data_IF_434957256513
#
_entry.id   IF_434957256513
#
_cell.length_a   1.000
_cell.length_b   1.000
_cell.length_c   1.000
_cell.angle_alpha   90.00
_cell.angle_beta   90.00
_cell.angle_gamma   90.00
#
_symmetry.space_group_name_H-M   'P 1'
#
loop_
_entity.id
_entity.type
_entity.pdbx_description
1 polymer ?
#
# COMPACT_ATOMS: atom_id res chain seq x y z
N UNK A 1 3.73 -22.14 -15.26
CA UNK A 1 3.23 -20.70 -15.28
C UNK A 1 4.20 -20.19 -13.95
N UNK A 2 4.36 -20.38 -13.34
CA UNK A 2 5.13 -19.79 -12.01
C UNK A 2 6.46 -19.54 -12.35
N UNK A 3 7.39 -20.47 -13.24
CA UNK A 3 8.51 -20.34 -13.44
C UNK A 3 8.46 -19.27 -15.01
N UNK A 4 7.61 -18.89 -15.37
CA UNK A 4 7.40 -17.71 -16.82
C UNK A 4 7.44 -16.54 -15.93
N UNK A 5 6.46 -16.00 -14.74
CA UNK A 5 6.08 -15.26 -14.22
C UNK A 5 7.60 -14.63 -13.17
N UNK A 6 8.47 -15.62 -12.75
CA UNK A 6 9.82 -15.59 -11.83
C UNK A 6 10.54 -15.12 -13.26
N UNK A 7 11.03 -15.52 -14.21
CA UNK A 7 12.01 -15.18 -15.04
C UNK A 7 11.11 -13.30 -15.76
N UNK A 8 9.88 -13.64 -15.88
CA UNK A 8 9.50 -12.11 -16.07
C UNK A 8 9.84 -11.16 -15.46
N UNK A 9 9.82 -11.24 -14.09
CA UNK A 9 9.92 -10.66 -12.74
C UNK A 9 11.70 -9.96 -12.80
N UNK A 10 12.43 -11.60 -12.51
CA UNK A 10 13.62 -11.47 -12.64
C UNK A 10 14.55 -10.88 -13.89
N UNK A 11 13.89 -9.97 -15.31
CA UNK A 11 14.54 -9.64 -16.20
C UNK A 11 14.40 -8.57 -15.72
N UNK A 12 13.36 -7.83 -15.03
CA UNK A 12 13.39 -6.68 -14.47
C UNK A 12 13.62 -6.15 -13.02
N UNK A 13 14.43 -7.06 -12.26
CA UNK A 13 15.07 -6.92 -11.11
C UNK A 13 15.96 -5.35 -11.14
N UNK A 14 15.00 -4.05 -11.03
CA UNK A 14 15.74 -3.07 -10.61
C UNK A 14 14.96 -1.99 -9.41
N UNK A 15 15.66 -0.99 -8.84
CA UNK A 15 14.82 0.01 -7.98
C UNK A 15 13.31 0.80 -8.70
N UNK A 16 13.94 1.04 -10.20
CA UNK A 16 12.88 1.40 -11.30
C UNK A 16 12.16 0.23 -11.29
N UNK A 17 10.71 0.19 -10.81
CA UNK A 17 10.02 -1.06 -11.50
C UNK A 17 9.13 -0.36 -12.45
N UNK A 18 9.51 -1.21 -13.79
CA UNK A 18 8.67 -0.95 -14.67
C UNK A 18 8.05 -2.06 -15.67
N UNK A 19 6.78 -2.28 -15.65
CA UNK A 19 5.98 -3.33 -16.04
C UNK A 19 4.95 -2.31 -17.10
N UNK A 20 5.00 -2.71 -18.15
CA UNK A 20 4.06 -1.78 -19.05
C UNK A 20 2.12 -2.28 -18.63
N UNK A 21 2.26 -3.52 -18.60
CA UNK A 21 1.12 -3.98 -17.95
C UNK A 21 0.79 -4.35 -17.04
N UNK A 22 -0.25 -4.50 -16.31
CA UNK A 22 -1.00 -5.28 -15.04
C UNK A 22 -0.76 -6.36 -14.96
N UNK A 23 -0.50 -7.32 -15.76
CA UNK A 23 -0.81 -8.65 -16.17
C UNK A 23 -2.32 -9.29 -15.72
N UNK A 24 -2.56 -10.36 -16.14
CA UNK A 24 -4.21 -10.99 -15.97
C UNK A 24 -5.02 -11.15 -14.42
N UNK A 25 -4.24 -10.49 -13.65
CA UNK A 25 -4.99 -10.80 -12.17
C UNK A 25 -5.52 -9.65 -11.53
N UNK A 26 -6.81 -9.72 -10.76
CA UNK A 26 -7.66 -9.04 -10.57
C UNK A 26 -8.60 -8.28 -11.25
N UNK A 27 -9.60 -7.74 -10.88
CA UNK A 27 -10.71 -7.04 -11.44
C UNK A 27 -10.35 -5.69 -12.02
N UNK A 28 -10.25 -5.53 -13.25
CA UNK A 28 -10.20 -4.62 -14.18
C UNK A 28 -10.96 -3.34 -13.91
N UNK A 29 -12.19 -3.75 -13.53
CA UNK A 29 -13.52 -2.88 -13.09
C UNK A 29 -13.32 -2.01 -11.72
N UNK A 30 -12.53 -2.65 -10.85
CA UNK A 30 -11.82 -2.04 -9.92
C UNK A 30 -11.35 -1.33 -9.69
N UNK A 31 -11.27 0.30 -8.69
CA UNK A 31 -10.81 1.34 -8.78
C UNK A 31 -9.20 1.39 -8.31
N UNK A 32 -8.79 1.53 -8.34
CA UNK A 32 -7.44 1.93 -7.68
C UNK A 32 -6.18 0.79 -7.97
N UNK A 33 -6.50 0.02 -8.24
CA UNK A 33 -6.01 -1.98 -8.80
C UNK A 33 -4.77 -1.49 -9.15
N UNK A 34 -3.87 -2.36 -8.01
CA UNK A 34 -2.10 -2.45 -8.71
C UNK A 34 -1.94 -3.47 -9.57
N UNK A 35 -1.19 -3.23 -10.08
CA UNK A 35 -0.30 -4.57 -11.10
C UNK A 35 0.45 -5.30 -10.26
N UNK A 36 -0.59 -6.64 -11.23
CA UNK A 36 0.07 -8.03 -10.07
C UNK A 36 1.44 -7.98 -10.09
N UNK A 37 1.86 -7.68 -11.27
CA UNK A 37 3.95 -7.75 -11.27
C UNK A 37 4.49 -7.40 -10.33
N UNK A 38 4.11 -5.97 -9.74
CA UNK A 38 4.55 -5.93 -8.49
C UNK A 38 4.90 -7.07 -7.32
N UNK A 39 3.70 -7.45 -7.10
CA UNK A 39 3.48 -8.61 -6.02
C UNK A 39 4.09 -9.43 -6.44
N UNK A 40 4.03 -10.02 -7.65
CA UNK A 40 5.10 -11.25 -8.13
C UNK A 40 6.54 -10.81 -8.09
N UNK A 41 6.68 -10.04 -8.20
CA UNK A 41 7.90 -8.99 -7.96
C UNK A 41 8.57 -9.28 -6.40
N UNK A 42 8.16 -8.83 -5.61
CA UNK A 42 8.03 -8.92 -4.44
C UNK A 42 8.36 -10.42 -3.31
N UNK A 43 7.22 -11.11 -4.17
CA UNK A 43 7.27 -12.64 -4.04
C UNK A 43 8.60 -13.25 -4.32
N UNK A 44 9.49 -12.94 -5.41
CA UNK A 44 10.54 -13.64 -6.11
C UNK A 44 12.04 -12.60 -5.30
N UNK A 45 11.32 -12.02 -5.22
CA UNK A 45 12.97 -10.83 -5.05
C UNK A 45 13.06 -11.40 -3.37
N UNK A 46 12.22 -11.58 -2.51
CA UNK A 46 12.24 -11.74 -1.07
C UNK A 46 12.10 -13.11 -0.43
N UNK A 47 11.54 -14.51 -1.88
CA UNK A 47 11.80 -15.59 -1.46
C UNK A 47 10.24 -15.48 -0.61
N UNK A 48 9.20 -14.95 -0.84
CA UNK A 48 8.26 -14.56 0.08
C UNK A 48 7.56 -16.35 0.04
N UNK A 49 6.93 -17.03 1.10
CA UNK A 49 6.42 -18.46 0.80
C UNK A 49 5.05 -18.09 1.84
N UNK A 50 4.71 -17.31 2.37
CA UNK A 50 3.13 -16.74 2.63
C UNK A 50 3.31 -15.30 2.16
N UNK A 51 1.66 -14.88 2.20
CA UNK A 51 1.28 -13.33 1.94
C UNK A 51 0.22 -12.99 2.34
N UNK A 52 0.44 -11.89 2.80
CA UNK A 52 -0.95 -11.05 3.60
C UNK A 52 -1.44 -9.60 2.89
N UNK A 53 -2.36 -9.68 2.64
CA UNK A 53 -2.75 -8.58 1.67
C UNK A 53 -3.55 -7.36 2.70
N UNK A 54 -3.48 -5.96 3.14
CA UNK A 54 -4.08 -5.37 3.34
C UNK A 54 -4.88 -4.42 2.26
N UNK A 55 -6.08 -4.16 2.34
CA UNK A 55 -6.97 -3.01 1.17
C UNK A 55 -6.45 -4.08 -0.22
N UNK A 56 -6.99 -5.17 0.06
CA UNK A 56 -7.04 -6.48 -0.96
C UNK A 56 -7.70 -5.76 -2.51
N UNK A 57 -8.58 -5.10 -2.43
CA UNK A 57 -9.22 -4.58 -3.30
C UNK A 57 -10.26 -5.25 -4.80
N UNK A 58 -9.46 -5.67 -5.82
CA UNK A 58 -10.09 -6.27 -6.67
C UNK A 58 -9.62 -7.37 -6.89
N UNK A 59 -8.92 -8.18 -5.66
CA UNK A 59 -8.28 -9.57 -5.54
C UNK A 59 -7.05 -9.99 -5.97
N UNK A 60 -6.18 -8.68 -6.87
CA UNK A 60 -4.93 -8.95 -7.43
C UNK A 60 -3.88 -9.35 -6.76
N UNK A 61 -3.43 -9.77 -5.47
CA UNK A 61 -2.36 -10.74 -4.77
C UNK A 61 -3.28 -11.70 -4.73
N UNK A 62 -4.35 -12.40 -4.17
CA UNK A 62 -5.22 -13.16 -4.56
C UNK A 62 -5.03 -14.12 -5.85
N UNK A 63 -4.77 -13.48 -6.82
CA UNK A 63 -5.04 -14.27 -8.61
C UNK A 63 -3.23 -14.24 -8.52
N UNK A 64 -2.61 -13.67 -8.14
CA UNK A 64 -1.05 -13.87 -8.05
C UNK A 64 -0.47 -14.67 -7.46
N UNK A 65 -0.50 -14.93 -6.11
CA UNK A 65 -0.66 -15.78 -5.70
C UNK A 65 -1.04 -17.52 -5.61
N UNK A 66 -2.30 -17.57 -5.97
CA UNK A 66 -2.65 -18.71 -6.85
C UNK A 66 -1.98 -19.01 -8.06
N UNK A 67 -1.58 -18.04 -8.92
CA UNK A 67 -0.76 -18.67 -9.85
C UNK A 67 0.83 -18.88 -9.63
N UNK A 68 1.01 -18.23 -7.92
CA UNK A 68 2.86 -18.67 -7.88
C UNK A 68 3.03 -19.69 -6.91
N UNK A 69 1.47 -20.21 -6.37
CA UNK A 69 1.66 -21.29 -5.48
C UNK A 69 2.04 -21.10 -3.89
N UNK A 70 1.60 -19.70 -3.87
CA UNK A 70 2.09 -19.31 -2.27
C UNK A 70 0.58 -19.17 -1.44
N UNK A 71 0.47 -19.41 -0.16
CA UNK A 71 -0.81 -19.14 0.47
C UNK A 71 -0.77 -17.60 0.50
N UNK A 72 -2.35 -17.58 0.95
CA UNK A 72 -2.81 -15.65 0.55
C UNK A 72 -3.97 -15.80 1.39
N UNK A 73 -4.24 -14.84 1.71
CA UNK A 73 -5.14 -14.07 3.03
C UNK A 73 -5.34 -12.60 2.33
N UNK A 74 -6.09 -12.24 2.42
CA UNK A 74 -6.42 -10.83 2.25
C UNK A 74 -7.92 -10.08 3.00
N UNK A 75 -7.75 -8.61 3.48
CA UNK A 75 -8.47 -8.08 3.93
C UNK A 75 -8.74 -6.68 3.12
N UNK A 76 -9.92 -6.50 3.30
CA UNK A 76 -11.11 -5.22 2.59
C UNK A 76 -12.03 -4.94 3.23
N UNK A 77 -12.43 -3.52 3.51
CA UNK A 77 -13.83 -2.96 3.86
C UNK A 77 -14.79 -2.94 3.29
N UNK A 78 -14.41 -4.02 1.96
CA UNK A 78 -15.88 -4.15 1.00
C UNK A 78 -16.71 -4.98 1.66
N UNK A 79 -18.08 -4.99 1.92
CA UNK A 79 -18.94 -6.43 2.41
C UNK A 79 -19.01 -7.57 1.45
N UNK A 80 -19.18 -7.13 0.49
CA UNK A 80 -19.02 -8.70 -0.74
C UNK A 80 -17.10 -8.89 -1.40
N UNK A 81 -16.16 -9.36 -0.89
CA UNK A 81 -15.28 -9.57 -1.18
C UNK A 81 -15.51 -10.04 -2.32
N UNK A 82 -14.03 -9.38 -3.55
CA UNK A 82 -14.10 -10.14 -4.79
C UNK A 82 -13.92 -11.25 -5.23
N UNK A 83 -12.98 -12.07 -3.85
CA UNK A 83 -12.49 -13.42 -3.80
C UNK A 83 -12.80 -14.38 -2.18
N UNK A 84 -12.91 -15.38 -2.05
CA UNK A 84 -13.08 -16.07 -0.82
C UNK A 84 -12.43 -16.14 0.06
N UNK A 85 -10.68 -15.96 -0.47
CA UNK A 85 -9.47 -15.69 0.94
C UNK A 85 -8.95 -14.27 1.12
N UNK A 86 -10.41 -13.40 0.61
CA UNK A 86 -10.54 -12.20 1.48
C UNK A 86 -11.68 -11.54 2.62
N UNK A 87 -11.00 -11.42 3.50
CA UNK A 87 -11.83 -10.91 4.72
C UNK A 87 -12.68 -9.68 4.52
N UNK A 88 -13.98 -9.15 5.06
CA UNK A 88 -14.55 -8.35 5.29
C UNK A 88 -13.46 -7.53 6.72
N UNK A 89 -12.74 -6.48 6.59
CA UNK A 89 -12.10 -6.23 7.69
C UNK A 89 -12.18 -4.53 7.60
N UNK A 90 -12.57 -3.93 8.94
CA UNK A 90 -12.38 -2.45 8.72
C UNK A 90 -11.40 -2.50 9.10
N UNK A 91 -9.84 -1.52 8.83
CA UNK A 91 -8.75 -2.21 9.56
C UNK A 91 -8.54 -0.91 10.23
N UNK A 92 -9.56 0.47 10.37
CA UNK A 92 -9.89 1.36 11.69
C UNK A 92 -9.78 0.89 12.73
N UNK A 93 -11.00 0.12 12.61
CA UNK A 93 -11.64 -0.19 13.81
C UNK A 93 -11.11 -1.66 14.51
N UNK A 94 -11.68 -2.15 13.71
CA UNK A 94 -11.05 -4.38 14.02
C UNK A 94 -9.72 -4.22 14.22
N UNK A 95 -9.63 -5.29 15.16
CA UNK A 95 -8.05 -6.07 15.45
C UNK A 95 -7.97 -6.85 13.94
N UNK A 96 -6.34 -6.63 14.24
CA UNK A 96 -5.39 -7.66 13.14
C UNK A 96 -6.11 -9.12 13.20
N UNK A 97 -6.39 -9.55 12.14
CA UNK A 97 -6.94 -10.74 11.88
C UNK A 97 -5.40 -11.88 12.37
N UNK A 98 -6.14 -12.69 13.28
CA UNK A 98 -5.08 -13.81 13.05
C UNK A 98 -4.20 -14.38 12.36
N UNK A 99 -5.04 -14.95 10.57
CA UNK A 99 -4.70 -14.94 9.16
C UNK A 99 -3.21 -14.67 9.19
N UNK A 100 -2.88 -12.77 9.94
CA UNK A 100 -2.10 -12.30 8.83
C UNK A 100 -0.73 -12.34 9.91
N UNK A 101 -0.88 -12.58 10.82
CA UNK A 101 0.32 -12.65 11.99
C UNK A 101 1.75 -13.15 11.69
N UNK A 102 0.92 -14.83 10.89
CA UNK A 102 2.01 -15.35 10.89
C UNK A 102 2.89 -15.51 9.73
N UNK A 103 2.55 -14.61 8.66
CA UNK A 103 2.55 -14.27 7.51
C UNK A 103 4.18 -13.77 7.03
N UNK A 104 5.08 -14.38 5.87
CA UNK A 104 5.90 -13.49 5.63
C UNK A 104 6.59 -12.36 5.54
N UNK A 105 5.31 -12.26 4.51
CA UNK A 105 4.87 -10.81 3.93
C UNK A 105 3.80 -9.88 4.30
N UNK A 106 3.58 -8.97 4.24
CA UNK A 106 2.36 -8.15 4.35
C UNK A 106 2.25 -6.98 3.49
N UNK A 107 1.86 -7.43 2.50
CA UNK A 107 1.41 -6.00 1.07
C UNK A 107 0.04 -4.81 1.67
N UNK A 108 0.73 -3.68 1.32
CA UNK A 108 -0.74 -2.50 1.28
C UNK A 108 -0.59 -2.03 0.11
N UNK A 109 -1.69 -1.52 -0.16
CA UNK A 109 -1.81 -0.62 -1.46
C UNK A 109 -3.12 -0.13 -1.18
N UNK A 110 -3.13 1.18 0.15
CA UNK A 110 -4.16 1.68 0.45
C UNK A 110 -5.03 2.61 -0.37
N UNK A 111 -6.24 3.04 -0.87
CA UNK A 111 -6.88 4.19 -1.25
C UNK A 111 -6.36 5.30 -0.88
N UNK A 112 -5.72 6.09 -1.76
CA UNK A 112 -5.70 7.17 -1.24
C UNK A 112 -6.46 8.93 -0.88
N UNK A 113 -6.20 8.87 -0.10
CA UNK A 113 -7.74 10.08 1.28
C UNK A 113 -8.31 11.12 -0.31
N UNK A 114 -9.60 12.14 0.57
CA UNK A 114 -10.09 12.54 -0.51
C UNK A 114 -9.56 13.08 -1.27
N UNK A 115 -8.41 13.99 -1.15
CA UNK A 115 -8.00 15.39 -2.02
C UNK A 115 -7.61 14.49 -3.82
N UNK A 116 -7.72 12.93 -3.82
CA UNK A 116 -6.99 12.45 -5.13
C UNK A 116 -8.76 12.64 -6.08
N UNK A 117 -9.63 12.88 -5.37
CA UNK A 117 -10.92 12.58 -5.88
C UNK A 117 -11.68 11.38 -6.43
N UNK A 118 -11.28 10.40 -6.26
CA UNK A 118 -11.54 9.08 -6.47
C UNK A 118 -11.93 8.27 -5.57
N UNK A 119 -13.25 8.12 -6.26
CA UNK A 119 -14.33 7.15 -5.83
C UNK A 119 -14.02 5.80 -5.89
N UNK A 120 -13.09 5.52 -4.88
CA UNK A 120 -12.74 3.89 -4.95
C UNK A 120 -13.70 2.88 -4.14
N UNK A 121 -14.63 3.26 -3.22
CA UNK A 121 -16.14 2.54 -2.64
C UNK A 121 -16.90 2.62 -3.88
N UNK A 122 -17.01 3.38 -4.76
CA UNK A 122 -17.96 3.89 -5.55
C UNK A 122 -19.40 3.11 -4.78
N UNK A 123 -19.69 2.60 -4.98
CA UNK A 123 -21.38 1.75 -4.66
C UNK A 123 -20.97 0.47 -3.95
N UNK A 124 -19.91 -0.16 -3.56
CA UNK A 124 -19.15 -1.00 -3.06
C UNK A 124 -19.30 -1.18 -1.65
N UNK A 125 -18.48 0.15 -1.09
CA UNK A 125 -19.32 0.29 0.85
C UNK A 125 -20.26 0.75 1.01
N UNK A 126 -21.14 1.19 0.37
CA UNK A 126 -22.30 1.53 0.97
C UNK A 126 -22.88 0.69 1.64
N UNK A 127 -23.38 1.13 2.72
CA UNK A 127 -24.11 0.42 4.00
C UNK A 127 -26.00 0.57 3.48
N UNK A 128 -26.51 -0.41 4.02
CA UNK A 128 -28.13 -0.33 3.48
C UNK A 128 -28.59 1.10 3.06
N UNK A 129 -28.55 2.18 3.82
CA UNK A 129 -28.58 3.36 3.82
C UNK A 129 -27.90 4.15 2.92
N UNK A 130 -27.25 3.52 1.94
CA UNK A 130 -26.41 4.02 0.88
C UNK A 130 -25.31 5.01 1.23
N UNK A 131 -25.10 5.14 2.56
CA UNK A 131 -23.81 5.97 3.19
C UNK A 131 -22.18 5.25 3.12
N UNK A 132 -21.35 6.02 2.44
CA UNK A 132 -19.90 5.42 2.65
C UNK A 132 -19.53 4.81 3.81
N UNK A 133 -18.87 3.91 4.41
CA UNK A 133 -18.42 3.76 5.77
C UNK A 133 -17.20 5.39 6.08
N UNK A 134 -17.21 5.50 7.44
CA UNK A 134 -17.12 6.52 7.60
C UNK A 134 -15.48 6.31 8.14
N UNK A 135 -14.85 5.01 8.11
CA UNK A 135 -13.45 4.03 8.38
C UNK A 135 -12.68 3.92 6.93
N UNK A 136 -13.34 4.49 6.01
CA UNK A 136 -12.97 4.49 4.69
C UNK A 136 -12.04 5.70 4.54
N UNK A 137 -11.11 5.35 3.99
CA UNK A 137 -10.14 6.21 4.25
C UNK A 137 -9.80 7.08 2.45
N UNK A 138 -10.43 6.85 1.71
CA UNK A 138 -10.85 7.50 0.50
C UNK A 138 -11.34 8.71 0.67
N UNK A 139 -11.97 8.45 2.03
CA UNK A 139 -12.96 9.69 2.22
C UNK A 139 -12.39 10.96 3.00
N UNK A 140 -11.66 9.92 3.11
CA UNK A 140 -10.54 11.38 4.87
C UNK A 140 -9.92 12.49 3.97
N UNK A 141 -10.25 13.38 4.64
CA UNK A 141 -8.91 14.67 4.47
C UNK A 141 -7.55 14.27 4.74
N UNK A 142 -6.53 14.92 3.52
CA UNK A 142 -5.09 14.48 3.64
C UNK A 142 -4.59 14.35 5.57
N UNK A 143 -4.97 15.27 6.17
CA UNK A 143 -4.36 15.45 7.71
C UNK A 143 -4.93 13.87 8.05
N UNK A 144 -6.16 13.64 8.48
CA UNK A 144 -6.90 12.77 9.05
C UNK A 144 -6.59 11.50 8.07
N UNK A 145 -6.53 11.34 7.06
CA UNK A 145 -5.92 10.27 6.01
C UNK A 145 -4.47 9.03 6.39
N UNK A 146 -3.64 10.45 6.08
CA UNK A 146 -2.00 10.16 7.13
C UNK A 146 -2.11 9.93 8.30
N UNK A 147 -2.28 10.28 9.19
CA UNK A 147 -2.44 10.05 10.62
C UNK A 147 -3.20 8.60 10.92
N UNK A 148 -4.47 8.28 9.93
CA UNK A 148 -5.21 7.12 10.41
C UNK A 148 -4.57 6.46 9.35
N UNK A 149 -3.80 6.65 8.21
CA UNK A 149 -3.43 4.92 7.72
C UNK A 149 -1.53 4.65 8.83
N UNK A 150 -1.13 5.82 8.87
CA UNK A 150 0.07 5.56 9.76
C UNK A 150 -0.10 4.71 11.26
N UNK A 151 -1.47 5.11 11.52
CA UNK A 151 -1.83 4.28 12.80
C UNK A 151 -2.33 2.86 12.39
N UNK A 152 -2.78 2.75 11.80
CA UNK A 152 -2.96 1.09 10.79
C UNK A 152 -1.79 0.55 9.97
N UNK A 153 -0.74 0.89 9.77
CA UNK A 153 0.69 0.57 9.84
C UNK A 153 1.40 -0.04 10.60
N UNK A 154 1.27 0.39 11.93
CA UNK A 154 1.62 0.64 13.37
C UNK A 154 1.26 -0.65 13.50
N UNK A 155 -0.30 -0.39 14.02
CA UNK A 155 -0.83 -1.47 14.13
C UNK A 155 -0.96 -3.10 14.04
N UNK A 156 -0.81 -3.17 12.54
CA UNK A 156 -0.38 -4.48 11.55
C UNK A 156 0.95 -4.43 11.58
N UNK A 157 2.50 -3.37 11.64
CA UNK A 157 3.26 -4.28 12.17
C UNK A 157 3.53 -4.79 13.60
N UNK A 158 2.99 -4.41 14.46
CA UNK A 158 2.76 -4.44 15.73
C UNK A 158 2.56 -5.85 15.47
N UNK A 159 1.25 -6.87 15.29
CA UNK A 159 1.12 -7.71 14.73
C UNK A 159 2.24 -8.92 14.01
N UNK A 160 2.88 -8.14 13.26
CA UNK A 160 3.49 -9.28 12.39
C UNK A 160 4.43 -10.04 13.49
N UNK A 161 5.17 -11.28 12.42
CA UNK A 161 6.37 -11.81 13.49
C UNK A 161 7.18 -11.60 13.25
N UNK A 162 8.41 -11.27 14.32
CA UNK A 162 9.31 -10.76 14.01
C UNK A 162 10.62 -11.87 12.85
N UNK A 163 11.29 -10.71 11.82
CA UNK A 163 11.63 -11.35 10.66
C UNK A 163 10.48 -11.54 9.32
N UNK A 164 9.27 -11.40 9.38
CA UNK A 164 8.52 -11.34 8.42
C UNK A 164 8.75 -9.52 7.82
N UNK A 165 8.35 -9.28 6.65
CA UNK A 165 8.49 -8.09 5.83
C UNK A 165 7.01 -7.81 5.57
N UNK A 166 7.00 -6.27 5.63
CA UNK A 166 5.93 -5.29 4.88
C UNK A 166 6.57 -4.48 3.49
N UNK A 167 5.67 -4.47 3.04
CA UNK A 167 5.82 -3.70 1.74
C UNK A 167 4.50 -2.45 1.29
N UNK A 168 4.91 -1.35 1.22
CA UNK A 168 3.74 -0.35 1.06
C UNK A 168 3.55 0.73 -0.29
N UNK A 169 3.24 -0.09 -0.77
CA UNK A 169 3.10 0.82 -2.46
C UNK A 169 2.08 2.12 -2.17
N UNK A 170 2.72 3.13 -2.26
CA UNK A 170 1.74 4.87 -2.28
C UNK A 170 2.31 6.16 -3.26
N UNK A 171 1.07 6.62 -4.22
CA UNK A 171 1.31 7.49 -4.88
C UNK A 171 1.31 8.88 -4.10
N UNK A 172 2.32 9.92 -4.48
CA UNK A 172 1.92 11.05 -4.02
C UNK A 172 0.84 11.65 -4.92
N UNK A 173 0.34 12.72 -4.27
CA UNK A 173 -0.70 13.26 -5.13
C UNK A 173 -0.39 14.88 -5.18
N UNK A 174 -1.33 15.58 -6.21
CA UNK A 174 -1.27 16.78 -6.32
C UNK A 174 -2.62 17.77 -6.45
N UNK A 175 -2.96 18.22 -5.91
CA UNK A 175 -4.41 18.69 -5.56
C UNK A 175 -4.67 20.52 -5.92
N UNK A 176 -5.07 21.10 -6.68
CA UNK A 176 -5.12 22.16 -6.74
C UNK A 176 -3.86 23.61 -6.27
N UNK A 177 -3.17 22.67 -7.30
CA UNK A 177 -1.37 23.56 -7.25
C UNK A 177 -0.52 22.78 -5.59
N UNK A 178 -1.30 22.16 -4.49
CA UNK A 178 -0.37 21.92 -3.68
C UNK A 178 -0.31 20.14 -3.66
N UNK A 179 0.90 20.20 -3.78
CA UNK A 179 1.86 18.53 -3.25
C UNK A 179 1.54 18.15 -2.31
N UNK A 180 1.49 16.67 -2.39
CA UNK A 180 0.80 15.89 -1.04
C UNK A 180 1.83 14.41 -1.63
N UNK A 181 3.10 14.34 -0.74
CA UNK A 181 3.90 13.92 -0.68
C UNK A 181 3.44 12.36 0.59
N UNK A 182 3.03 11.33 0.19
CA UNK A 182 2.64 10.37 0.97
C UNK A 182 3.96 10.11 1.39
N UNK A 183 5.23 9.57 0.44
CA UNK A 183 6.66 8.78 0.85
C UNK A 183 7.23 9.97 1.67
N UNK A 184 6.76 10.86 1.76
CA UNK A 184 7.36 11.96 2.81
C UNK A 184 6.74 11.78 4.59
N UNK A 185 5.73 11.59 4.15
CA UNK A 185 4.90 11.54 5.70
C UNK A 185 4.08 9.91 6.12
N UNK A 186 4.58 9.21 5.62
CA UNK A 186 4.38 8.04 5.94
C UNK A 186 5.26 7.42 6.88
N UNK A 187 4.78 6.85 7.80
CA UNK A 187 5.55 5.87 8.88
C UNK A 187 6.66 4.45 8.01
N UNK A 188 7.47 4.01 8.32
CA UNK A 188 8.67 3.18 8.03
C UNK A 188 9.07 2.42 9.31
N UNK A 189 7.64 1.88 10.19
CA UNK A 189 8.72 0.90 11.65
C UNK A 189 9.90 -0.48 11.04
N UNK A 190 10.37 -0.37 11.81
CA UNK A 190 11.89 -1.62 11.69
C UNK A 190 12.73 -1.36 10.44
N UNK A 191 13.44 -2.01 10.03
CA UNK A 191 14.76 -1.74 9.29
C UNK A 191 14.02 -1.97 7.83
N UNK A 192 14.51 -0.49 7.06
CA UNK A 192 13.97 -0.49 5.64
C UNK A 192 15.40 -1.59 4.98
N UNK A 193 14.89 -2.91 3.92
CA UNK A 193 15.26 -2.99 3.10
C UNK A 193 15.36 -2.48 1.79
N UNK A 194 14.82 -1.96 1.51
CA UNK A 194 14.75 -1.41 -0.01
C UNK A 194 13.11 -0.24 0.07
N UNK A 195 13.53 1.10 -0.81
CA UNK A 195 13.04 1.73 -1.23
C UNK A 195 12.74 1.23 -3.31
N UNK A 196 11.26 1.24 -3.68
CA UNK A 196 11.12 1.14 -5.17
C UNK A 196 10.45 2.60 -5.44
N UNK A 197 11.23 2.86 -6.99
CA UNK A 197 9.99 3.77 -7.63
C UNK A 197 9.26 3.09 -9.13
N UNK A 198 8.04 2.86 -8.61
CA UNK A 198 7.24 2.30 -9.57
C UNK A 198 6.42 3.16 -10.61
N UNK A 199 7.06 3.08 -11.68
CA UNK A 199 6.43 3.66 -12.68
C UNK A 199 5.24 3.48 -13.39
N UNK A 200 4.30 4.50 -13.33
CA UNK A 200 3.08 4.20 -13.63
C UNK A 200 2.58 4.16 -15.24
N UNK A 201 2.05 3.55 -15.63
CA UNK A 201 1.75 3.19 -17.48
C UNK A 201 0.35 2.84 -17.36
N UNK A 202 -0.45 3.18 -18.52
CA UNK A 202 -1.88 3.21 -18.55
C UNK A 202 -2.50 4.23 -17.83
N UNK A 203 -2.10 4.76 -16.98
CA UNK A 203 -3.33 5.77 -16.07
C UNK A 203 -4.09 6.65 -16.49
N UNK A 204 -5.12 7.16 -16.33
CA UNK A 204 -5.97 8.15 -16.87
C UNK A 204 -5.29 9.61 -17.30
N UNK A 205 -4.42 9.77 -16.39
CA UNK A 205 -4.09 11.52 -16.71
C UNK A 205 -2.84 10.79 -17.98
N UNK A 206 -2.34 10.24 -18.29
CA UNK A 206 -1.68 9.57 -19.85
C UNK A 206 -2.37 10.22 -20.76
N UNK A 207 -3.36 10.31 -20.48
CA UNK A 207 -4.25 10.97 -21.84
C UNK A 207 -4.41 12.21 -21.57
N UNK A 208 -4.24 13.13 -20.71
CA UNK A 208 -3.85 13.95 -20.76
C UNK A 208 -3.31 15.35 -21.05
N UNK A 209 -4.04 16.89 -21.76
CA UNK A 209 -2.95 17.67 -22.10
C UNK A 209 -2.94 18.78 -20.78
N UNK A 210 -1.31 18.68 -20.47
CA UNK A 210 -1.57 19.69 -19.38
C UNK A 210 -0.64 20.85 -19.98
N UNK A 211 -0.59 22.60 -19.36
CA UNK A 211 -0.20 23.73 -19.34
C UNK A 211 1.30 23.18 -19.51
N UNK A 212 1.85 24.33 -20.23
CA UNK A 212 3.56 24.33 -20.71
C UNK A 212 4.44 23.69 -18.98
N UNK A 213 4.12 24.44 -18.10
CA UNK A 213 5.12 24.20 -16.72
C UNK A 213 4.59 23.49 -15.81
N UNK A 214 3.36 22.41 -16.19
CA UNK A 214 3.29 21.19 -15.56
C UNK A 214 3.96 19.94 -15.76
N UNK A 215 4.38 19.78 -14.34
CA UNK A 215 4.99 18.45 -14.45
C UNK A 215 4.19 17.15 -14.09
N UNK A 216 3.58 16.48 -14.46
CA UNK A 216 3.21 15.17 -14.02
C UNK A 216 3.85 14.24 -13.02
N UNK A 217 2.69 13.59 -11.91
CA UNK A 217 3.95 12.28 -11.26
C UNK A 217 3.40 11.00 -12.08
N UNK A 218 4.24 10.67 -12.70
CA UNK A 218 4.41 9.36 -13.24
C UNK A 218 5.02 8.71 -12.74
N UNK A 219 4.55 7.93 -11.31
CA UNK A 219 5.46 7.28 -10.62
C UNK A 219 4.36 6.70 -8.97
N UNK A 220 4.78 6.24 -8.48
CA UNK A 220 4.42 5.40 -6.91
C UNK A 220 5.48 5.13 -6.57
N UNK A 221 5.89 5.18 -5.07
CA UNK A 221 6.89 4.82 -4.01
C UNK A 221 6.31 2.96 -3.40
N UNK A 222 7.38 2.52 -3.23
CA UNK A 222 7.12 1.56 -2.72
C UNK A 222 8.36 1.49 -1.57
N UNK A 223 8.05 0.83 -0.12
CA UNK A 223 9.29 0.45 0.85
C UNK A 223 8.73 -0.42 0.87
N UNK A 224 9.97 -1.47 1.10
CA UNK A 224 9.94 -2.61 1.85
C UNK A 224 10.73 -2.75 2.99
N UNK A 225 10.33 -3.27 4.16
CA UNK A 225 10.91 -3.02 5.50
C UNK A 225 10.89 -4.77 6.07
N UNK A 226 11.88 -4.79 6.90
CA UNK A 226 11.76 -6.10 7.75
C UNK A 226 11.60 -5.66 9.25
N UNK A 227 10.89 -6.36 9.83
CA UNK A 227 10.45 -6.51 11.65
C UNK A 227 11.61 -7.22 12.25
N UNK A 228 12.62 -6.55 12.66
CA UNK A 228 13.84 -7.75 13.79
C UNK A 228 13.46 -8.03 14.38
N UNK A 229 14.57 -9.30 14.54
CA UNK A 229 14.40 -10.37 15.57
C UNK A 229 14.10 -9.96 16.94
N UNK A 230 14.89 -9.03 17.05
CA UNK A 230 15.01 -8.17 18.48
C UNK A 230 14.37 -6.62 18.38
N UNK A 231 12.82 -6.14 18.35
CA UNK A 231 12.07 -5.18 17.75
C UNK A 231 12.31 -3.96 18.99
N UNK A 232 13.50 -3.30 18.99
CA UNK A 232 13.01 -1.97 19.93
C UNK A 232 13.47 -0.92 19.00
N UNK A 233 13.78 -0.97 17.77
CA UNK A 233 14.21 0.01 17.03
C UNK A 233 12.63 0.16 15.82
N UNK A 234 12.26 1.49 16.21
CA UNK A 234 11.03 1.73 15.48
C UNK A 234 11.97 2.73 14.47
N UNK A 235 12.10 2.96 13.18
CA UNK A 235 12.50 3.84 12.51
C UNK A 235 11.90 4.32 12.06
N UNK A 236 10.99 5.87 12.03
CA UNK A 236 9.22 6.79 11.74
C UNK A 236 10.10 7.97 11.44
N UNK A 237 9.79 8.90 11.13
CA UNK A 237 9.70 10.15 10.69
C UNK A 237 9.39 10.77 11.89
N UNK A 238 9.86 12.09 12.74
CA UNK A 238 9.13 12.72 13.12
C UNK A 238 8.96 13.99 12.70
N UNK A 239 7.53 14.54 12.31
CA UNK A 239 7.46 15.85 11.51
C UNK A 239 8.96 17.39 11.83
N UNK A 240 8.98 17.37 11.17
CA UNK A 240 9.86 18.82 11.61
C UNK A 240 9.83 19.56 12.25
N UNK A 241 8.26 20.08 12.59
CA UNK A 241 7.62 20.73 13.64
C UNK A 241 8.12 20.17 15.37
N UNK A 242 8.41 19.52 15.17
CA UNK A 242 8.33 18.23 16.50
C UNK A 242 9.91 18.57 16.87
N UNK A 243 10.77 18.12 15.97
CA UNK A 243 12.14 17.78 16.01
C UNK A 243 12.30 19.52 16.21
N UNK A 244 12.34 20.74 15.79
CA UNK A 244 12.11 21.81 16.20
C UNK A 244 12.08 22.30 17.71
N UNK A 245 10.67 22.00 18.30
CA UNK A 245 10.56 21.40 19.39
C UNK A 245 11.09 21.38 20.51
N UNK A 246 11.79 19.80 19.99
CA UNK A 246 12.83 19.59 21.12
C UNK A 246 14.10 19.75 21.41
N UNK A 247 14.56 20.44 20.02
CA UNK A 247 16.06 21.25 19.74
C UNK A 247 16.10 22.19 20.80
N UNK A 248 14.46 22.85 20.71
CA UNK A 248 14.53 24.36 21.33
C UNK A 248 14.58 24.30 22.96
N UNK A 249 14.02 22.96 23.14
CA UNK A 249 13.87 22.63 24.32
C UNK A 249 15.24 22.39 25.34
N UNK A 250 15.81 21.62 24.61
CA UNK A 250 17.44 21.10 24.90
C UNK A 250 18.24 22.32 24.49
N UNK A 251 18.23 22.99 24.25
CA UNK A 251 18.86 24.31 24.06
C UNK A 251 18.46 25.56 25.12
N UNK A 252 17.53 25.23 26.08
CA UNK A 252 17.19 26.02 27.15
C UNK A 252 17.51 25.80 28.30
N UNK A 253 18.12 24.38 28.48
CA UNK A 253 18.37 23.51 29.99
C UNK A 253 20.16 23.81 30.01
#
# INVERSE_FOLDING_TARGET
KKQEIERYVAARNNTVLNFPDRGPWGNNKYRGNCSGWIIAYLIWRYGVKSLAELFAGGGTGSDVCRDMDIPYIGADLNPNPVRNNILTTDAVSDEVPDEFRDKDMLFMHPPYGAEIGIPYAGSMYKDPTGKLAKSDLGQMPWKDFMKTLNAIIMKYYAAMAPGSKMAVLMGDVRRKGVYHSMFNDIVMPGTVLQTYVKMQNNCVSDGRTYSNRFTPIGHEMMYVIEKPMNAYLINYKIPFEKEMDIRNSQAAT
#
